data_IF_870912786905
#
_entry.id   IF_870912786905
#
_cell.length_a   1.000
_cell.length_b   1.000
_cell.length_c   1.000
_cell.angle_alpha   90.00
_cell.angle_beta   90.00
_cell.angle_gamma   90.00
#
_symmetry.space_group_name_H-M   'P 1'
#
loop_
_entity.id
_entity.type
_entity.pdbx_description
1 polymer ?
#
# COMPACT_ATOMS: atom_id res chain seq x y z
N UNK A 1 -9.53 -10.84 -3.82
CA UNK A 1 -8.33 -10.27 -4.26
C UNK A 1 -6.87 -11.33 -4.67
N UNK A 2 -6.12 -11.33 -5.33
CA UNK A 2 -5.10 -12.07 -5.02
C UNK A 2 -3.87 -11.45 -4.17
N UNK A 3 -3.82 -12.05 -3.08
CA UNK A 3 -2.44 -11.84 -1.81
C UNK A 3 -1.33 -12.28 -2.94
N UNK A 4 -0.19 -10.97 -2.72
CA UNK A 4 1.17 -11.04 -3.11
C UNK A 4 1.59 -11.89 -1.83
N UNK A 5 1.92 -13.24 -1.60
CA UNK A 5 2.91 -13.39 -0.96
C UNK A 5 3.60 -12.88 -0.04
N UNK A 6 4.37 -12.86 1.23
CA UNK A 6 5.47 -12.31 1.71
C UNK A 6 6.72 -12.67 0.86
N UNK A 7 6.95 -13.88 0.44
CA UNK A 7 8.31 -14.36 -0.16
C UNK A 7 8.31 -13.28 -1.66
N UNK A 8 7.11 -13.53 -2.07
CA UNK A 8 7.13 -12.70 -3.42
C UNK A 8 7.25 -11.31 -3.14
N UNK A 9 6.77 -10.57 -1.92
CA UNK A 9 7.34 -9.12 -1.70
C UNK A 9 8.76 -8.99 -1.69
N UNK A 10 9.27 -9.82 -1.04
CA UNK A 10 11.16 -10.20 -1.15
C UNK A 10 11.94 -10.33 -2.14
N UNK A 11 11.51 -11.02 -3.00
CA UNK A 11 11.97 -11.37 -4.12
C UNK A 11 12.13 -10.06 -5.10
N UNK A 12 10.63 -9.32 -5.13
CA UNK A 12 10.24 -8.68 -5.98
C UNK A 12 11.12 -7.28 -5.61
N UNK A 13 11.07 -6.97 -3.94
CA UNK A 13 12.13 -6.17 -3.46
C UNK A 13 13.77 -5.82 -3.59
N UNK A 14 14.15 -6.88 -3.60
CA UNK A 14 15.61 -7.23 -3.70
C UNK A 14 16.13 -6.10 -4.64
N UNK A 15 17.10 -5.29 -4.20
CA UNK A 15 18.04 -4.28 -5.07
C UNK A 15 17.28 -3.61 -5.08
N UNK A 16 15.81 -2.88 -4.16
CA UNK A 16 15.73 -1.43 -4.96
C UNK A 16 16.15 -0.95 -3.64
N UNK A 17 16.72 0.14 -3.79
CA UNK A 17 16.85 1.54 -3.09
C UNK A 17 15.87 2.49 -3.16
N UNK A 18 15.08 1.87 -2.16
CA UNK A 18 13.30 2.88 -1.71
C UNK A 18 13.87 3.88 -0.97
N UNK A 19 15.07 4.73 -0.48
CA UNK A 19 15.44 6.28 -0.28
C UNK A 19 15.72 6.85 -1.62
N UNK A 20 15.61 6.58 -2.90
CA UNK A 20 15.68 6.78 -3.80
C UNK A 20 14.52 7.74 -4.08
N UNK A 21 12.97 6.91 -3.47
CA UNK A 21 11.60 7.39 -3.90
C UNK A 21 11.21 8.94 -3.51
N UNK A 22 10.45 9.71 -3.83
CA UNK A 22 9.88 10.71 -3.16
C UNK A 22 8.82 10.40 -2.11
N UNK A 23 9.83 9.58 -0.71
CA UNK A 23 8.95 9.69 0.07
C UNK A 23 10.04 9.80 1.37
N UNK A 24 9.53 10.35 2.46
CA UNK A 24 10.07 10.90 3.66
C UNK A 24 10.48 9.47 4.46
N UNK A 25 12.65 10.02 4.82
CA UNK A 25 13.48 8.57 5.30
C UNK A 25 13.55 8.53 6.23
N UNK A 26 12.58 9.50 6.87
CA UNK A 26 12.63 8.76 8.47
C UNK A 26 11.23 8.14 8.53
N UNK A 27 10.49 7.52 8.00
CA UNK A 27 9.42 6.75 7.76
C UNK A 27 10.35 5.47 7.17
N UNK A 28 11.32 5.36 6.50
CA UNK A 28 11.96 4.26 5.96
C UNK A 28 13.04 3.54 7.13
N UNK A 29 12.85 4.36 8.19
CA UNK A 29 13.70 4.04 9.01
C UNK A 29 12.89 3.63 10.39
N UNK A 30 11.17 3.98 10.41
CA UNK A 30 10.15 3.49 11.45
C UNK A 30 10.05 2.00 11.71
N UNK A 31 10.51 1.19 12.46
CA UNK A 31 10.32 -0.14 12.39
C UNK A 31 8.63 -0.59 12.32
N UNK A 32 7.45 0.31 12.61
CA UNK A 32 6.19 -0.31 12.34
C UNK A 32 6.14 0.50 11.22
N UNK A 33 6.30 1.37 10.44
CA UNK A 33 5.73 1.27 8.98
C UNK A 33 6.61 1.35 8.08
N UNK A 34 7.81 0.80 8.26
CA UNK A 34 8.80 0.61 6.83
C UNK A 34 8.22 -0.49 6.09
N UNK A 35 7.22 -1.65 6.96
CA UNK A 35 6.94 -2.87 5.90
C UNK A 35 5.99 -2.55 5.15
N UNK A 36 4.72 -1.98 5.69
CA UNK A 36 3.59 -1.78 4.72
C UNK A 36 3.97 -0.60 3.87
N UNK A 37 5.11 0.14 4.26
CA UNK A 37 5.31 1.40 3.33
C UNK A 37 6.30 0.71 2.03
N UNK A 38 7.17 -0.33 2.63
CA UNK A 38 8.56 -0.92 1.19
C UNK A 38 7.13 -1.24 -0.21
N UNK A 39 6.28 -2.20 0.88
CA UNK A 39 5.32 -2.87 -0.31
C UNK A 39 4.45 -1.63 -0.93
N UNK A 40 3.93 -0.95 -0.48
CA UNK A 40 3.08 0.33 -1.01
C UNK A 40 4.17 1.32 -1.89
N UNK A 41 5.32 1.28 -1.77
CA UNK A 41 5.92 2.22 -3.00
C UNK A 41 6.22 0.75 -3.80
N UNK A 42 7.03 -0.52 -3.67
CA UNK A 42 7.06 -1.23 -4.59
C UNK A 42 6.07 -1.34 -5.50
N UNK A 43 5.10 -1.66 -5.16
CA UNK A 43 3.42 -1.39 -5.89
C UNK A 43 2.97 -0.55 -6.88
N UNK A 44 3.58 0.59 -6.31
CA UNK A 44 3.54 2.18 -6.90
C UNK A 44 4.51 2.43 -7.78
N UNK A 45 6.13 2.40 -7.37
CA UNK A 45 6.61 3.08 -8.21
C UNK A 45 7.40 1.92 -9.32
N UNK A 46 7.12 0.44 -9.06
CA UNK A 46 7.71 -0.59 -9.71
C UNK A 46 6.76 -1.83 -10.10
N UNK A 47 5.98 -1.48 -10.79
CA UNK A 47 4.46 -2.16 -11.18
C UNK A 47 5.32 -3.57 -12.07
N UNK A 48 6.36 -2.86 -12.82
CA UNK A 48 6.96 -3.74 -13.94
C UNK A 48 7.62 -4.97 -13.91
N UNK A 49 7.98 -5.19 -12.30
CA UNK A 49 8.35 -5.83 -11.75
C UNK A 49 7.58 -7.24 -11.58
N UNK A 50 5.84 -6.89 -11.46
CA UNK A 50 4.97 -7.75 -11.41
C UNK A 50 4.10 -7.95 -12.54
N UNK A 51 4.79 -8.71 -13.35
CA UNK A 51 4.25 -8.95 -14.53
C UNK A 51 3.00 -10.04 -14.80
N UNK A 52 2.65 -11.09 -13.21
CA UNK A 52 2.20 -12.26 -13.36
C UNK A 52 0.73 -12.00 -12.71
N UNK A 53 0.77 -10.55 -11.86
CA UNK A 53 -1.00 -10.41 -11.82
C UNK A 53 -1.40 -9.10 -12.67
N UNK A 54 -2.74 -8.90 -12.81
CA UNK A 54 -3.10 -7.95 -13.66
C UNK A 54 -3.52 -7.34 -12.71
N UNK A 55 -3.93 -5.76 -13.79
CA UNK A 55 -3.62 -4.53 -12.75
C UNK A 55 -5.08 -4.16 -11.95
N UNK A 56 -6.10 -5.10 -12.10
CA UNK A 56 -6.63 -4.98 -11.26
C UNK A 56 -6.59 -5.33 -9.55
N UNK A 57 -6.09 -6.76 -9.39
CA UNK A 57 -4.97 -7.10 -8.77
C UNK A 57 -3.75 -6.45 -8.18
N UNK A 58 -3.42 -5.95 -9.07
CA UNK A 58 -2.40 -4.93 -8.78
C UNK A 58 -2.61 -3.58 -7.54
N UNK A 59 -4.04 -2.90 -8.33
CA UNK A 59 -4.64 -2.16 -7.63
C UNK A 59 -5.01 -2.32 -6.30
N UNK A 60 -6.31 -3.65 -6.25
CA UNK A 60 -6.15 -4.25 -4.75
C UNK A 60 -5.21 -4.33 -4.04
N UNK A 61 -4.01 -5.14 -3.68
CA UNK A 61 -3.02 -5.29 -3.12
C UNK A 61 -1.88 -3.69 -2.74
N UNK A 62 -1.92 -2.58 -3.98
CA UNK A 62 -1.17 -1.59 -4.05
C UNK A 62 -2.13 -0.82 -2.62
N UNK A 63 -3.87 -0.42 -3.16
CA UNK A 63 -4.90 -0.11 -1.97
C UNK A 63 -4.28 -0.70 -0.40
N UNK A 64 -4.32 -1.67 -0.41
CA UNK A 64 -3.98 -2.67 1.01
C UNK A 64 -3.06 -2.26 1.87
N UNK A 65 -1.79 -2.30 1.07
CA UNK A 65 -0.52 -1.92 1.37
C UNK A 65 -0.72 -0.25 1.94
N UNK A 66 -1.40 0.45 1.64
CA UNK A 66 -1.71 1.82 1.52
C UNK A 66 -2.39 2.24 2.61
N UNK A 67 -3.45 1.58 2.83
CA UNK A 67 -4.49 1.43 4.25
C UNK A 67 -3.73 1.01 5.42
N UNK A 68 -2.98 -0.38 5.45
CA UNK A 68 -1.72 -0.42 6.39
C UNK A 68 -0.98 0.42 6.74
N UNK A 69 -0.33 1.04 5.87
CA UNK A 69 0.83 2.42 6.45
C UNK A 69 -0.05 3.63 6.77
N UNK A 70 -1.26 3.80 6.07
CA UNK A 70 -1.78 4.87 6.80
C UNK A 70 -2.14 5.01 7.78
N UNK A 71 -3.14 3.50 8.34
CA UNK A 71 -3.79 3.40 9.69
C UNK A 71 -2.55 3.04 11.09
N UNK A 72 -1.43 2.89 10.46
CA UNK A 72 -0.17 2.50 11.60
C UNK A 72 0.44 3.77 11.75
N UNK A 73 0.41 4.57 10.67
CA UNK A 73 0.98 6.35 10.43
C UNK A 73 -0.02 7.23 11.62
N UNK A 74 -1.49 7.45 11.21
CA UNK A 74 -2.30 7.68 12.35
C UNK A 74 -2.85 7.09 13.11
N UNK A 75 -2.18 5.87 13.68
CA UNK A 75 -2.28 5.40 15.19
C UNK A 75 -0.78 6.20 16.26
N UNK A 76 -0.14 6.03 15.07
CA UNK A 76 1.21 6.39 15.84
C UNK A 76 1.45 7.96 16.17
N UNK A 77 1.13 8.77 14.99
CA UNK A 77 1.48 9.98 15.04
C UNK A 77 0.34 11.36 15.77
N UNK A 78 -0.83 10.40 15.64
CA UNK A 78 -2.22 11.20 16.20
C UNK A 78 -3.27 12.21 15.15
N UNK A 79 -2.06 12.50 13.81
CA UNK A 79 -2.67 13.37 12.85
C UNK A 79 -2.00 12.86 11.45
N UNK A 80 -2.62 13.74 10.56
CA UNK A 80 -2.36 13.16 8.86
C UNK A 80 -1.43 14.28 8.01
N UNK A 81 -0.66 14.86 9.02
CA UNK A 81 0.69 15.79 8.72
C UNK A 81 1.12 15.24 6.94
N UNK A 82 1.05 14.39 6.86
CA UNK A 82 1.22 13.89 5.32
C UNK A 82 0.26 13.94 4.21
N UNK A 83 -0.75 14.51 4.59
CA UNK A 83 -2.32 14.25 3.70
C UNK A 83 -2.50 13.14 3.14
N UNK A 84 -2.36 11.63 4.25
CA UNK A 84 -2.37 10.37 3.49
C UNK A 84 -4.14 9.97 3.44
N UNK A 85 -4.84 10.96 3.99
CA UNK A 85 -6.21 11.02 3.19
C UNK A 85 -6.28 11.83 2.05
N UNK A 86 -6.06 12.47 1.83
CA UNK A 86 -6.08 13.07 0.44
C UNK A 86 -4.89 12.16 -0.79
N UNK A 87 -3.88 11.25 -0.73
CA UNK A 87 -3.58 10.31 -0.93
C UNK A 87 -4.33 9.28 -1.05
N UNK A 88 -5.24 8.49 -0.40
CA UNK A 88 -6.30 7.62 -0.54
C UNK A 88 -7.22 8.15 -1.25
N UNK A 89 -8.06 9.18 -1.50
CA UNK A 89 -8.81 9.54 -2.15
C UNK A 89 -8.10 9.15 -3.53
N UNK A 90 -7.13 9.83 -3.97
CA UNK A 90 -6.67 9.77 -5.13
C UNK A 90 -6.60 8.11 -6.04
N UNK A 91 -5.97 7.12 -4.69
CA UNK A 91 -5.83 6.15 -5.28
C UNK A 91 -7.78 5.41 -5.83
N UNK A 92 -8.20 5.87 -5.06
CA UNK A 92 -9.98 5.43 -5.01
C UNK A 92 -9.59 6.08 -6.38
N UNK A 93 -9.94 7.06 -7.12
CA UNK A 93 -9.94 7.75 -8.26
C UNK A 93 -9.45 7.30 -9.37
N UNK A 94 -8.30 6.27 -9.44
CA UNK A 94 -7.45 5.91 -10.07
C UNK A 94 -7.99 4.51 -9.97
N UNK A 95 -9.02 3.59 -9.21
CA UNK A 95 -10.37 3.06 -8.85
C UNK A 95 -10.81 2.85 -10.24
N UNK A 96 -11.49 3.84 -10.13
CA UNK A 96 -12.65 4.53 -11.51
C UNK A 96 -12.31 4.14 -12.89
N UNK A 97 -11.21 4.04 -13.02
CA UNK A 97 -11.23 3.65 -14.34
C UNK A 97 -10.82 2.42 -14.64
N UNK A 98 -11.14 1.33 -13.83
CA UNK A 98 -11.98 -0.20 -13.88
C UNK A 98 -13.07 -0.53 -13.88
N UNK A 99 -13.34 -1.28 -14.99
CA UNK A 99 -14.72 -1.17 -15.45
C UNK A 99 -15.13 -2.31 -14.46
N UNK A 100 -14.17 -3.21 -14.17
CA UNK A 100 -14.37 -4.38 -13.49
C UNK A 100 -14.26 -4.44 -11.56
N UNK A 101 -13.91 -3.28 -11.21
CA UNK A 101 -13.76 -2.47 -9.35
C UNK A 101 -15.10 -3.24 -9.10
N UNK A 102 -14.19 -3.80 -7.74
CA UNK A 102 -15.48 -4.62 -6.77
C UNK A 102 -15.14 -3.02 -5.38
N UNK A 103 -16.12 -2.54 -5.18
CA UNK A 103 -15.66 -1.39 -4.25
C UNK A 103 -16.07 -2.33 -3.04
N UNK A 104 -16.58 -3.58 -2.84
CA UNK A 104 -17.06 -3.97 -1.27
C UNK A 104 -15.81 -4.75 -0.93
N UNK A 105 -14.86 -4.99 -1.88
CA UNK A 105 -13.26 -5.18 -1.56
C UNK A 105 -12.79 -3.99 -1.02
N UNK A 106 -12.97 -2.94 -1.46
CA UNK A 106 -12.06 -1.87 -0.98
C UNK A 106 -12.76 -0.88 0.35
N UNK A 107 -14.13 -2.02 0.39
CA UNK A 107 -14.88 -1.86 1.68
C UNK A 107 -14.20 -2.29 2.87
N UNK A 108 -13.90 -3.82 2.04
CA UNK A 108 -13.39 -4.77 3.48
C UNK A 108 -11.73 -4.45 3.42
N UNK A 109 -11.20 -4.28 2.40
CA UNK A 109 -9.88 -3.66 2.85
C UNK A 109 -9.44 -2.18 3.60
N UNK A 110 -10.55 -1.53 3.80
CA UNK A 110 -10.96 -0.61 4.49
C UNK A 110 -10.66 -0.50 5.90
N UNK A 111 -12.14 -1.44 6.12
CA UNK A 111 -12.64 -2.28 7.26
C UNK A 111 -10.98 -3.10 8.04
N UNK A 112 -10.57 -4.44 7.29
CA UNK A 112 -10.04 -5.27 8.03
C UNK A 112 -8.53 -4.49 8.90
N UNK A 113 -8.31 -3.03 8.80
CA UNK A 113 -7.15 -3.42 9.23
C UNK A 113 -7.29 -2.37 10.69
N UNK A 114 -8.62 -2.44 11.07
CA UNK A 114 -8.90 -2.11 12.47
C UNK A 114 -8.76 -3.47 13.79
N UNK A 115 -8.59 -4.44 12.87
CA UNK A 115 -8.65 -5.89 14.43
C UNK A 115 -7.63 -6.37 14.20
N UNK A 116 -5.75 -6.14 14.09
CA UNK A 116 -4.58 -6.49 14.77
C UNK A 116 -4.46 -6.16 16.36
N UNK A 117 -5.19 -6.33 16.98
CA UNK A 117 -5.70 -6.50 18.78
C UNK A 117 -6.23 -7.90 19.11
N UNK A 118 -6.02 -8.93 19.03
CA UNK A 118 -6.06 -9.96 20.21
C UNK A 118 -4.86 -11.18 19.76
#
# INVERSE_FOLDING_TARGET
MIVIDENTYQILGRGIDFSTLPVNPDLLNDNDLIEPLKKYLLLTYFPERIKQIDPLNLFYNRYYWFIRFKNKYLKKFGDDHLNLRQEGFKILEEGDQYENIDWSEIEKISNDTGNDEH
#
